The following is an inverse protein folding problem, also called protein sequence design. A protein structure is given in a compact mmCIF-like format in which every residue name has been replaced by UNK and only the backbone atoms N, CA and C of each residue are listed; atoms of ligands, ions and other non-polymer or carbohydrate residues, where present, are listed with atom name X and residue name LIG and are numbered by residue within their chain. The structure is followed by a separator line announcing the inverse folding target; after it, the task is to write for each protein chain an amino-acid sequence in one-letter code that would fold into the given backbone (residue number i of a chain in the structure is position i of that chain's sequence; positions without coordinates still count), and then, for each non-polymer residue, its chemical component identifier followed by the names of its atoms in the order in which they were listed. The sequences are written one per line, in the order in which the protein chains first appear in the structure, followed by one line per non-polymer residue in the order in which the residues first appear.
data_IF_263766184373
#
_entry.id   IF_263766184373
#
_cell.length_a   1.000
_cell.length_b   1.000
_cell.length_c   1.000
_cell.angle_alpha   90.00
_cell.angle_beta   90.00
_cell.angle_gamma   90.00
#
_symmetry.space_group_name_H-M   'P 1'
#
loop_
_entity.id
_entity.type
_entity.pdbx_description
1 polymer ?
#
# COMPACT_ATOMS: atom_id res chain seq x y z
N UNK A 1 9.76 -15.58 -7.59
CA UNK A 1 11.43 -14.68 -7.61
C UNK A 1 10.00 -12.97 -7.63
N UNK A 2 10.74 -12.33 -6.60
CA UNK A 2 9.54 -10.90 -6.66
C UNK A 2 10.15 -10.35 -8.14
N UNK A 3 9.11 -9.64 -8.81
CA UNK A 3 9.60 -9.02 -9.95
C UNK A 3 8.90 -7.82 -9.72
N UNK A 4 7.87 -7.28 -9.16
CA UNK A 4 7.09 -5.83 -9.51
C UNK A 4 6.97 -5.84 -7.52
N UNK A 5 7.27 -4.06 -7.44
CA UNK A 5 7.22 -3.27 -6.17
C UNK A 5 6.36 -2.34 -6.67
N UNK A 6 4.85 -2.00 -5.88
CA UNK A 6 4.76 -0.84 -5.95
C UNK A 6 4.49 0.03 -4.43
N UNK A 7 5.18 1.21 -4.64
CA UNK A 7 5.42 2.09 -3.31
C UNK A 7 5.13 3.34 -3.29
N UNK A 8 3.26 3.87 -3.04
CA UNK A 8 2.85 5.14 -3.29
C UNK A 8 2.70 5.31 -1.62
N UNK A 9 3.37 6.98 -1.56
CA UNK A 9 3.93 7.53 -0.39
C UNK A 9 5.51 7.09 0.07
N UNK A 10 6.25 7.22 -1.33
CA UNK A 10 7.55 7.12 -0.43
C UNK A 10 8.35 8.40 0.57
N UNK A 11 8.03 9.49 -0.02
CA UNK A 11 8.78 10.98 0.36
C UNK A 11 9.70 10.31 0.34
N UNK A 12 10.69 11.81 0.78
CA UNK A 12 12.12 11.63 1.07
C UNK A 12 13.29 10.94 1.42
N UNK A 13 12.63 9.51 1.84
CA UNK A 13 13.51 8.39 2.39
C UNK A 13 13.39 7.35 1.48
N UNK A 14 14.11 6.59 0.97
CA UNK A 14 13.64 5.45 0.50
C UNK A 14 14.31 4.03 1.05
N UNK A 15 14.73 4.19 1.89
CA UNK A 15 15.60 2.52 2.28
C UNK A 15 14.56 1.46 2.16
N UNK A 16 12.91 1.55 2.27
CA UNK A 16 12.94 0.10 2.38
C UNK A 16 12.89 -0.34 0.82
N UNK A 17 12.30 0.72 -0.39
CA UNK A 17 12.72 0.34 -1.62
C UNK A 17 14.11 0.18 -1.56
N UNK A 18 15.32 0.98 -1.36
CA UNK A 18 16.63 0.28 -1.86
C UNK A 18 16.81 -0.89 -1.56
N UNK A 19 16.37 -1.20 -0.02
CA UNK A 19 16.69 -2.98 0.74
C UNK A 19 16.06 -4.08 -0.28
N UNK A 20 14.92 -3.61 -1.07
CA UNK A 20 14.06 -4.63 -1.54
C UNK A 20 14.74 -4.64 -2.75
N UNK A 21 15.15 -3.62 -4.20
CA UNK A 21 16.24 -3.89 -5.00
C UNK A 21 17.49 -4.31 -4.85
N UNK A 22 18.18 -4.23 -3.29
CA UNK A 22 19.61 -4.72 -3.38
C UNK A 22 19.08 -6.57 -3.28
N UNK A 23 18.25 -6.64 -2.47
CA UNK A 23 17.64 -8.17 -2.12
C UNK A 23 16.69 -9.17 -3.22
N UNK A 24 16.30 -8.29 -3.75
CA UNK A 24 15.61 -8.70 -5.32
C UNK A 24 16.15 -8.51 -6.60
N UNK A 25 17.40 -8.83 -6.87
CA UNK A 25 17.84 -8.53 -7.89
C UNK A 25 17.02 -8.25 -9.70
N UNK A 26 15.85 -9.43 -9.55
CA UNK A 26 14.86 -9.25 -10.69
C UNK A 26 13.88 -7.93 -10.35
N UNK A 27 13.98 -7.82 -9.17
CA UNK A 27 12.46 -6.40 -8.80
C UNK A 27 13.02 -5.32 -9.67
N UNK A 28 12.14 -4.77 -9.96
CA UNK A 28 11.52 -3.42 -10.31
C UNK A 28 10.78 -2.46 -9.12
N UNK A 29 10.88 -1.26 -9.02
CA UNK A 29 10.18 -0.73 -8.11
C UNK A 29 9.35 0.64 -8.56
N UNK A 30 7.97 0.70 -8.42
CA UNK A 30 7.44 2.03 -8.93
C UNK A 30 6.94 2.61 -7.53
N UNK A 31 7.46 4.26 -7.59
CA UNK A 31 7.71 5.11 -6.67
C UNK A 31 6.43 5.92 -6.89
N UNK A 32 5.58 6.62 -5.80
CA UNK A 32 4.35 7.74 -6.30
C UNK A 32 4.80 8.40 -4.75
N UNK A 33 4.91 9.78 -5.48
CA UNK A 33 4.14 10.91 -4.44
C UNK A 33 4.50 12.31 -4.55
N UNK A 34 3.26 13.05 -4.85
CA UNK A 34 3.19 14.56 -5.38
C UNK A 34 3.87 15.16 -4.78
N UNK A 35 4.23 15.07 -3.12
CA UNK A 35 5.01 15.82 -2.37
C UNK A 35 6.34 16.43 -2.61
N UNK A 36 7.19 14.98 -3.65
CA UNK A 36 8.34 15.02 -3.85
C UNK A 36 8.70 14.95 -5.10
N UNK A 37 9.92 14.83 -6.54
CA UNK A 37 10.14 15.05 -7.40
C UNK A 37 10.82 13.80 -7.89
N UNK A 38 11.28 12.43 -6.77
CA UNK A 38 12.35 11.92 -7.36
C UNK A 38 12.27 10.72 -5.73
N UNK A 39 12.59 9.54 -5.68
CA UNK A 39 13.12 8.80 -4.66
C UNK A 39 14.14 9.65 -3.73
N UNK A 40 14.62 9.37 -2.37
CA UNK A 40 15.41 9.76 -1.80
C UNK A 40 16.79 9.32 -2.05
N UNK A 41 17.96 9.61 -1.18
CA UNK A 41 19.06 9.41 -1.83
C UNK A 41 19.67 7.88 -1.92
N UNK A 42 19.02 6.91 -1.30
CA UNK A 42 19.44 5.53 -1.09
C UNK A 42 19.13 4.72 -2.48
N UNK A 43 18.11 5.28 -3.59
CA UNK A 43 17.96 4.78 -4.46
C UNK A 43 18.87 5.81 -5.68
N UNK A 44 18.60 7.36 -5.52
CA UNK A 44 18.97 8.01 -6.36
C UNK A 44 20.63 8.43 -6.83
N UNK A 45 21.44 8.35 -5.52
CA UNK A 45 22.85 8.42 -5.42
C UNK A 45 23.46 6.47 -5.96
N UNK A 46 22.59 5.80 -6.27
CA UNK A 46 22.95 3.82 -6.49
C UNK A 46 22.58 3.87 -7.72
N UNK A 47 23.63 3.85 -8.70
CA UNK A 47 23.13 4.18 -10.75
C UNK A 47 22.17 2.63 -10.62
N UNK A 48 23.10 1.54 -9.97
CA UNK A 48 21.87 -0.01 -10.46
C UNK A 48 20.94 -0.34 -9.33
N UNK A 49 20.56 0.52 -8.46
CA UNK A 49 19.24 0.90 -8.00
C UNK A 49 18.48 1.82 -8.96
N UNK A 50 18.48 2.70 -8.78
CA UNK A 50 17.97 3.99 -9.98
C UNK A 50 17.59 3.11 -11.40
N UNK A 51 18.37 2.55 -12.17
CA UNK A 51 18.07 1.81 -13.32
C UNK A 51 16.89 0.71 -13.70
N UNK A 52 16.24 0.53 -11.75
CA UNK A 52 15.48 -0.72 -11.98
C UNK A 52 13.92 0.11 -11.24
N UNK A 53 14.14 1.26 -10.73
CA UNK A 53 13.04 2.13 -10.17
C UNK A 53 12.28 3.34 -10.79
N UNK A 54 11.26 3.20 -10.84
CA UNK A 54 10.48 4.18 -11.75
C UNK A 54 9.90 4.90 -10.57
N UNK A 55 10.36 6.58 -10.42
CA UNK A 55 9.13 7.68 -9.82
C UNK A 55 8.21 8.21 -10.58
N UNK A 56 7.33 8.99 -10.14
CA UNK A 56 5.90 9.10 -10.68
C UNK A 56 5.55 10.18 -9.36
N UNK A 57 5.34 11.65 -9.81
CA UNK A 57 5.33 12.42 -8.81
C UNK A 57 3.07 12.47 -8.48
N UNK A 58 2.28 11.47 -8.68
CA UNK A 58 1.07 11.09 -8.38
C UNK A 58 0.97 10.64 -7.14
N UNK A 59 -0.57 11.24 -6.74
CA UNK A 59 -1.56 10.80 -6.05
C UNK A 59 -2.08 9.57 -5.87
N UNK A 60 -1.80 8.36 -5.12
CA UNK A 60 -2.93 7.59 -4.86
C UNK A 60 -4.56 8.06 -4.07
N UNK A 61 -5.59 7.58 -5.04
CA UNK A 61 -6.56 7.74 -4.55
C UNK A 61 -8.06 6.97 -4.93
N UNK A 62 -9.27 7.34 -4.48
CA UNK A 62 -10.39 6.05 -4.62
C UNK A 62 -10.48 6.76 -6.17
N UNK A 63 -10.49 7.43 -6.60
CA UNK A 63 -10.85 8.05 -8.28
C UNK A 63 -9.75 8.20 -9.06
N UNK A 64 -9.68 8.30 -10.28
CA UNK A 64 -8.84 8.75 -11.34
C UNK A 64 -8.89 10.22 -11.77
N UNK A 65 -8.34 11.33 -11.78
CA UNK A 65 -8.46 12.62 -11.75
C UNK A 65 -6.97 13.53 -12.19
N UNK A 66 -7.35 12.95 -13.19
CA UNK A 66 -5.27 13.51 -13.77
C UNK A 66 -5.37 14.31 -15.20
N UNK A 67 -7.10 14.93 -15.52
CA UNK A 67 -7.16 15.90 -16.22
C UNK A 67 -6.30 16.82 -16.29
N UNK A 68 -6.32 17.96 -18.05
CA UNK A 68 -5.20 19.27 -18.02
C UNK A 68 -5.50 20.06 -16.81
N UNK A 69 -5.07 20.73 -16.15
CA UNK A 69 -4.79 21.30 -14.72
C UNK A 69 -4.79 21.18 -13.65
N UNK A 70 -5.09 19.45 -13.34
CA UNK A 70 -4.88 19.06 -12.24
C UNK A 70 -3.76 18.86 -11.55
N UNK A 71 -4.44 19.30 -9.89
CA UNK A 71 -2.65 18.94 -9.05
C UNK A 71 -2.70 18.92 -7.82
N UNK A 72 -2.65 17.63 -7.06
CA UNK A 72 -1.53 16.68 -7.64
C UNK A 72 -2.19 15.76 -8.49
N UNK A 73 -1.83 15.12 -9.61
CA UNK A 73 -2.44 14.00 -10.11
C UNK A 73 -2.95 12.59 -9.61
N UNK A 74 -4.15 12.39 -9.82
CA UNK A 74 -4.33 11.57 -8.69
C UNK A 74 -4.95 10.42 -9.75
N UNK A 75 -4.77 8.84 -9.44
CA UNK A 75 -4.91 7.77 -9.66
C UNK A 75 -5.32 6.62 -8.48
N UNK A 76 -6.19 5.60 -9.27
CA UNK A 76 -6.64 4.45 -8.35
C UNK A 76 -5.43 3.75 -8.57
N UNK A 77 -5.45 2.39 -7.74
CA UNK A 77 -4.17 1.40 -7.76
C UNK A 77 -4.36 0.94 -8.91
N UNK A 78 -5.71 0.32 -9.13
CA UNK A 78 -5.86 -0.46 -10.09
C UNK A 78 -5.54 0.47 -11.63
N UNK A 79 -5.62 1.70 -11.93
CA UNK A 79 -4.92 2.55 -12.84
C UNK A 79 -3.41 2.43 -13.15
N UNK A 80 -2.93 2.54 -11.56
CA UNK A 80 -1.21 2.40 -11.75
C UNK A 80 -1.06 1.21 -12.23
N UNK A 81 -1.44 -0.22 -11.74
CA UNK A 81 -1.30 -1.54 -12.61
C UNK A 81 -1.19 -1.57 -14.08
N UNK A 82 -2.71 -0.92 -14.25
CA UNK A 82 -2.69 -0.66 -16.23
C UNK A 82 -1.47 0.14 -16.61
N UNK A 83 -1.21 1.08 -16.07
CA UNK A 83 -0.35 1.59 -16.95
C UNK A 83 1.23 1.20 -16.94
N UNK A 84 1.17 0.43 -15.76
CA UNK A 84 2.78 0.24 -15.37
C UNK A 84 2.42 -1.14 -16.28
N UNK A 85 1.87 -2.18 -16.68
CA UNK A 85 1.24 -3.52 -17.22
C UNK A 85 1.54 -4.37 -16.17
N UNK A 86 0.78 -4.38 -14.83
CA UNK A 86 1.01 -4.84 -14.24
C UNK A 86 -0.62 -6.16 -13.39
N UNK A 87 0.04 -7.78 -14.11
CA UNK A 87 -1.06 -8.21 -13.80
C UNK A 87 -1.00 -8.40 -12.55
N UNK A 88 -0.34 -8.43 -11.84
CA UNK A 88 0.24 -8.96 -10.14
C UNK A 88 1.79 -7.64 -9.36
N UNK A 89 1.58 -7.57 -8.26
CA UNK A 89 2.46 -7.05 -7.60
C UNK A 89 2.60 -7.83 -6.47
N UNK A 90 4.05 -8.25 -6.54
CA UNK A 90 4.76 -9.11 -5.32
C UNK A 90 4.83 -8.48 -3.92
N UNK A 91 4.89 -7.16 -3.94
CA UNK A 91 4.57 -5.82 -2.64
C UNK A 91 4.39 -5.03 -2.99
N UNK A 92 3.29 -4.56 -2.36
CA UNK A 92 2.38 -3.34 -2.05
C UNK A 92 2.66 -2.46 -0.90
N UNK A 93 3.50 -1.48 -1.11
CA UNK A 93 3.52 -0.63 0.37
C UNK A 93 2.98 0.71 -0.28
N UNK A 94 1.71 1.30 0.93
CA UNK A 94 0.92 2.35 1.37
C UNK A 94 1.50 3.21 1.98
N UNK A 95 1.92 4.24 2.05
CA UNK A 95 1.80 5.08 3.30
C UNK A 95 1.08 6.64 2.80
N UNK A 96 -0.34 6.73 2.52
CA UNK A 96 -0.54 7.77 1.81
C UNK A 96 -1.53 8.91 2.68
N UNK A 97 -1.07 9.12 3.89
CA UNK A 97 -1.65 10.05 4.73
C UNK A 97 -3.18 10.53 4.80
N UNK A 98 -3.83 9.13 5.26
CA UNK A 98 -5.00 9.02 5.26
C UNK A 98 -6.10 8.95 4.09
N UNK A 99 -5.42 8.41 2.72
CA UNK A 99 -6.17 7.82 1.70
C UNK A 99 -6.27 6.81 1.64
N UNK A 100 -5.53 5.81 2.27
CA UNK A 100 -5.53 4.38 2.20
C UNK A 100 -6.57 3.45 2.47
N UNK A 101 -7.51 4.03 3.39
CA UNK A 101 -8.57 3.38 3.74
C UNK A 101 -9.77 3.64 2.33
N UNK A 102 -10.09 4.40 1.70
CA UNK A 102 -10.84 4.89 -0.12
C UNK A 102 -10.17 4.13 -0.97
N UNK A 103 -8.95 3.87 -0.93
CA UNK A 103 -8.30 3.69 -2.26
C UNK A 103 -8.16 2.22 -1.93
N UNK A 104 -8.30 1.37 -0.92
CA UNK A 104 -7.76 0.11 -0.86
C UNK A 104 -9.38 -0.64 -0.97
N UNK A 105 -10.48 -0.13 -0.26
CA UNK A 105 -12.06 -0.17 -0.93
C UNK A 105 -12.70 -0.08 -2.14
N UNK A 106 -11.62 0.88 -2.89
CA UNK A 106 -11.71 0.89 -4.69
C UNK A 106 -11.37 -0.03 -5.47
N UNK A 107 -9.65 -0.38 -4.19
CA UNK A 107 -9.25 -1.42 -5.39
C UNK A 107 -9.83 -2.72 -5.18
N UNK A 108 -10.28 -3.12 -4.15
CA UNK A 108 -11.18 -4.52 -4.23
C UNK A 108 -12.52 -4.20 -4.96
N UNK A 109 -13.36 -3.20 -4.98
CA UNK A 109 -14.22 -3.25 -5.65
C UNK A 109 -13.97 -3.23 -7.26
N UNK A 110 -13.11 -2.51 -7.54
CA UNK A 110 -12.48 -2.64 -9.29
C UNK A 110 -12.45 -4.15 -9.13
N UNK A 111 -11.77 -4.69 -8.22
CA UNK A 111 -10.95 -6.81 -9.04
C UNK A 111 -12.39 -7.36 -8.49
N UNK A 112 -13.17 -7.13 -7.62
CA UNK A 112 -14.28 -7.76 -7.52
C UNK A 112 -15.36 -7.43 -8.44
N UNK A 113 -15.13 -6.63 -9.29
CA UNK A 113 -16.02 -6.05 -10.85
C UNK A 113 -15.31 -6.04 -11.57
N UNK A 114 -14.39 -6.61 -12.08
CA UNK A 114 -13.23 -7.23 -13.05
C UNK A 114 -13.25 -5.87 -14.03
N UNK A 115 -12.99 -4.62 -13.37
CA UNK A 115 -12.74 -3.78 -14.01
C UNK A 115 -10.74 -3.37 -14.30
N UNK A 116 -10.03 -4.67 -13.91
CA UNK A 116 -8.80 -4.84 -14.52
C UNK A 116 -9.16 -5.73 -15.58
N UNK A 117 -8.22 -5.64 -16.62
CA UNK A 117 -7.92 -6.36 -18.10
C UNK A 117 -7.60 -7.71 -17.41
N UNK A 118 -6.72 -7.73 -16.14
CA UNK A 118 -6.12 -9.09 -15.98
C UNK A 118 -6.63 -9.39 -14.43
N UNK A 119 -7.75 -9.07 -14.08
CA UNK A 119 -8.18 -9.52 -12.92
C UNK A 119 -9.25 -11.13 -13.54
N UNK A 120 -9.01 -12.01 -12.02
CA UNK A 120 -9.39 -13.36 -12.37
C UNK A 120 -10.83 -13.39 -12.85
N UNK A 121 -11.34 -13.65 -13.55
CA UNK A 121 -12.81 -13.42 -14.58
C UNK A 121 -13.59 -14.09 -13.36
N UNK A 122 -14.74 -13.28 -12.96
CA UNK A 122 -16.07 -13.63 -11.98
C UNK A 122 -16.07 -14.46 -11.41
N UNK A 123 -15.15 -14.78 -10.43
CA UNK A 123 -15.09 -15.95 -9.29
C UNK A 123 -14.21 -15.63 -8.04
N UNK A 124 -14.63 -13.91 -7.62
CA UNK A 124 -14.24 -13.97 -6.25
C UNK A 124 -12.71 -13.98 -5.84
N UNK A 125 -11.99 -13.72 -6.81
CA UNK A 125 -10.74 -13.98 -6.98
C UNK A 125 -9.56 -13.05 -5.68
N UNK A 126 -8.69 -13.61 -5.33
CA UNK A 126 -7.87 -13.02 -4.32
C UNK A 126 -7.17 -11.98 -4.78
N UNK A 127 -7.18 -10.63 -4.24
CA UNK A 127 -6.14 -9.74 -4.67
C UNK A 127 -4.85 -10.29 -5.84
N UNK A 128 -4.76 -9.55 -6.55
CA UNK A 128 -3.64 -9.59 -7.45
C UNK A 128 -2.29 -9.06 -6.60
N UNK A 129 -2.23 -9.28 -4.95
CA UNK A 129 -0.79 -8.87 -4.24
C UNK A 129 -0.11 -9.61 -4.07
N UNK A 130 0.91 -10.33 -3.93
CA UNK A 130 1.50 -10.72 -2.78
C UNK A 130 1.76 -10.63 -1.04
N UNK A 131 2.11 -9.61 -0.77
CA UNK A 131 2.30 -8.90 0.49
C UNK A 131 1.85 -7.84 0.30
N UNK A 132 0.82 -6.95 1.46
CA UNK A 132 0.87 -5.58 1.46
C UNK A 132 1.77 -5.23 3.01
N UNK A 133 2.64 -4.20 2.63
CA UNK A 133 2.54 -3.09 3.70
C UNK A 133 1.44 -2.07 4.02
N UNK A 134 1.14 -1.39 4.91
CA UNK A 134 0.59 -0.46 5.29
C UNK A 134 0.70 0.30 6.34
N UNK A 135 1.40 1.56 6.25
CA UNK A 135 0.87 2.65 7.23
C UNK A 135 -0.38 3.06 7.37
N UNK A 136 -1.48 3.17 8.44
CA UNK A 136 -2.47 2.91 8.92
C UNK A 136 -2.59 4.55 9.56
N UNK A 137 -3.35 5.29 8.75
CA UNK A 137 -3.40 7.09 9.26
C UNK A 137 -5.04 6.94 9.86
N UNK A 138 -5.29 6.38 10.93
CA UNK A 138 -6.65 5.92 11.51
C UNK A 138 -7.09 7.08 12.43
N UNK A 139 -7.29 8.64 11.95
CA UNK A 139 -7.49 10.10 12.17
C UNK A 139 -8.55 10.33 12.30
N UNK A 140 -9.33 11.49 13.08
CA UNK A 140 -10.83 12.00 13.07
C UNK A 140 -11.45 12.31 11.71
N UNK A 141 -10.05 13.33 10.73
CA UNK A 141 -10.84 13.67 9.60
C UNK A 141 -10.84 12.36 8.60
N UNK A 142 -10.16 11.28 8.90
CA UNK A 142 -10.68 9.92 8.35
C UNK A 142 -11.77 8.94 8.68
N UNK A 143 -12.38 9.36 10.06
CA UNK A 143 -13.77 8.78 10.29
C UNK A 143 -13.29 7.36 10.94
N UNK A 144 -11.90 7.13 10.55
CA UNK A 144 -11.51 5.63 10.92
C UNK A 144 -10.54 5.92 12.44
N UNK A 145 -10.48 6.30 13.00
CA UNK A 145 -10.20 6.50 14.54
C UNK A 145 -11.84 5.54 15.63
N UNK A 146 -12.66 5.66 15.05
CA UNK A 146 -13.79 5.24 15.96
C UNK A 146 -13.76 3.54 14.90
N UNK A 147 -13.84 2.74 16.31
CA UNK A 147 -13.80 1.20 15.91
C UNK A 147 -14.88 0.68 14.79
N UNK A 148 -16.15 1.06 15.33
CA UNK A 148 -17.00 0.51 14.10
C UNK A 148 -16.69 0.90 12.25
N UNK A 149 -16.32 2.34 12.22
CA UNK A 149 -15.70 2.13 10.70
C UNK A 149 -14.48 0.95 10.46
N UNK A 150 -13.57 1.56 11.38
CA UNK A 150 -12.71 0.76 10.96
C UNK A 150 -12.22 -1.03 10.91
N UNK A 151 -12.96 -1.51 11.89
CA UNK A 151 -13.67 -2.42 11.97
C UNK A 151 -14.12 -3.18 10.39
N UNK A 152 -14.72 -2.32 10.42
CA UNK A 152 -15.63 -3.34 8.60
C UNK A 152 -14.92 -2.75 7.84
N UNK A 153 -13.78 -1.95 7.69
CA UNK A 153 -12.94 -1.98 6.65
C UNK A 153 -12.10 -2.99 6.87
N UNK A 154 -11.75 -3.34 7.74
CA UNK A 154 -10.53 -4.36 8.35
C UNK A 154 -11.06 -5.80 7.47
N UNK A 155 -12.47 -5.67 7.85
CA UNK A 155 -13.04 -7.28 7.54
C UNK A 155 -13.66 -7.34 6.03
N UNK A 156 -13.73 -6.03 5.25
CA UNK A 156 -13.45 -5.79 3.88
C UNK A 156 -11.99 -6.50 3.37
N UNK A 157 -10.65 -6.30 3.86
CA UNK A 157 -9.54 -7.01 3.79
C UNK A 157 -9.27 -7.97 3.79
N UNK A 158 -9.77 -9.15 4.87
CA UNK A 158 -10.00 -9.95 5.37
C UNK A 158 -10.10 -11.12 4.70
N UNK A 159 -11.62 -10.24 3.57
CA UNK A 159 -12.70 -10.97 3.18
C UNK A 159 -12.06 -11.14 1.48
N UNK A 160 -11.35 -10.18 1.58
CA UNK A 160 -10.46 -10.25 0.30
C UNK A 160 -9.68 -10.96 -0.42
N UNK A 161 -8.84 -11.61 1.29
CA UNK A 161 -8.11 -12.92 1.48
C UNK A 161 -6.41 -12.30 2.40
N UNK A 162 -6.66 -11.16 2.62
CA UNK A 162 -5.30 -10.47 3.53
C UNK A 162 -5.63 -11.05 5.16
N UNK A 163 -4.15 -11.47 5.13
CA UNK A 163 -4.09 -11.68 6.66
C UNK A 163 -3.34 -10.71 7.48
N UNK A 164 -3.43 -10.55 8.32
CA UNK A 164 -2.27 -9.70 9.27
C UNK A 164 -1.23 -10.44 10.12
N UNK A 165 0.04 -10.26 10.08
CA UNK A 165 0.81 -11.71 10.27
C UNK A 165 1.62 -10.43 11.00
N UNK A 166 1.61 -9.16 10.76
CA UNK A 166 2.62 -8.24 11.39
C UNK A 166 2.48 -7.14 11.87
N UNK A 167 2.59 -6.33 12.92
CA UNK A 167 2.82 -4.88 13.11
C UNK A 167 3.46 -4.24 13.95
N UNK A 168 3.78 -3.02 13.30
CA UNK A 168 4.60 -2.47 14.75
C UNK A 168 4.10 -1.01 14.71
N UNK A 169 3.73 -0.52 15.74
CA UNK A 169 3.48 0.81 16.43
C UNK A 169 4.48 1.77 16.07
N UNK A 170 4.12 2.52 15.00
CA UNK A 170 4.69 3.78 14.90
C UNK A 170 4.38 5.14 15.89
N UNK A 171 5.33 5.01 17.17
CA UNK A 171 5.44 5.82 18.68
C UNK A 171 6.49 6.97 18.59
N UNK A 172 6.81 7.00 17.19
CA UNK A 172 7.58 8.13 16.60
C UNK A 172 6.46 9.78 16.92
N UNK A 173 5.03 9.24 16.63
CA UNK A 173 4.35 9.91 16.94
C UNK A 173 3.78 10.86 18.47
N UNK A 174 4.11 9.85 19.31
CA UNK A 174 4.01 10.17 20.48
C UNK A 174 5.01 11.17 21.11
N UNK A 175 6.06 11.35 20.33
CA UNK A 175 7.56 11.79 20.79
C UNK A 175 7.14 13.12 20.17
N UNK A 176 6.95 13.69 18.71
CA UNK A 176 6.52 14.34 18.19
C UNK A 176 5.51 15.65 18.17
N UNK A 177 4.38 14.79 18.43
CA UNK A 177 3.24 15.53 18.97
C UNK A 177 3.37 16.03 20.60
N UNK A 178 3.84 16.85 21.17
CA UNK A 178 3.78 17.19 22.60
C UNK A 178 2.25 17.09 22.86
N UNK A 179 1.56 16.18 23.94
CA UNK A 179 0.69 16.06 24.75
C UNK A 179 -0.56 15.21 23.99
N UNK A 180 0.13 14.24 22.89
CA UNK A 180 -0.44 13.07 22.37
C UNK A 180 -0.08 11.76 22.89
N UNK A 181 -1.04 11.11 23.61
CA UNK A 181 -1.09 10.11 24.02
C UNK A 181 -1.50 9.30 23.44
N UNK A 182 0.01 7.61 23.87
CA UNK A 182 -0.54 6.66 23.08
C UNK A 182 -2.01 5.94 23.50
N UNK A 183 -2.96 5.99 22.66
CA UNK A 183 -3.96 5.86 23.30
C UNK A 183 -4.93 4.01 22.64
N UNK A 184 -3.96 3.70 21.76
CA UNK A 184 -4.34 2.17 21.54
C UNK A 184 -3.26 1.87 21.10
N UNK A 185 -2.80 0.77 21.20
CA UNK A 185 -2.08 -1.10 20.82
C UNK A 185 -2.92 -2.36 21.34
N UNK A 186 -3.83 -2.77 20.40
CA UNK A 186 -4.03 -4.59 20.69
C UNK A 186 -3.27 -4.97 19.81
N UNK A 187 -3.01 -6.30 19.89
CA UNK A 187 -2.64 -7.42 18.98
C UNK A 187 -3.11 -8.89 19.79
N UNK A 188 -3.98 -9.82 18.82
CA UNK A 188 -3.87 -10.80 19.41
C UNK A 188 -3.25 -11.55 18.29
N UNK A 189 -2.18 -12.41 18.81
CA UNK A 189 -1.90 -13.75 18.00
C UNK A 189 -2.98 -14.91 18.32
N UNK A 190 -2.99 -15.66 17.25
CA UNK A 190 -3.59 -17.20 16.69
C UNK A 190 -4.23 -17.40 18.68
N UNK A 191 -5.55 -18.37 17.82
CA UNK A 191 -6.31 -18.82 18.93
C UNK A 191 -6.23 -20.17 17.92
N UNK A 192 -5.60 -21.40 18.68
CA UNK A 192 -5.01 -22.05 18.25
C UNK A 192 -6.34 -23.39 18.09
N UNK A 193 -7.99 -23.17 17.56
CA UNK A 193 -8.86 -23.97 18.09
C UNK A 193 -8.91 -24.99 16.59
N UNK A 194 -7.98 -24.89 15.53
CA UNK A 194 -8.46 -25.47 14.21
C UNK A 194 -7.06 -25.90 13.12
N UNK A 195 -5.83 -26.13 14.37
CA UNK A 195 -4.57 -26.67 14.22
C UNK A 195 -5.24 -28.23 12.95
N UNK A 196 -4.91 -27.55 11.80
CA UNK A 196 -4.50 -29.09 11.08
C UNK A 196 -3.40 -29.09 10.48
N UNK A 197 -2.54 -29.90 11.13
CA UNK A 197 -1.31 -29.82 10.69
C UNK A 197 -1.79 -30.70 9.31
N UNK A 198 -0.63 -29.89 8.11
CA UNK A 198 0.22 -30.49 7.18
C UNK A 198 1.19 -29.87 6.92
N UNK A 199 2.20 -30.78 6.79
CA UNK A 199 3.98 -30.76 6.16
C UNK A 199 4.82 -29.68 5.67
#
# INVERSE_FOLDING_TARGET
MLSNSLTPGVNGESSFEATLLQRAPGCQVWGYDFSVSSFGPEIEDVPNLKQRSHFYPYALGPKNDHGPGVHPPMYTLTKLMEINGHDFIDILKIDIEGAEFDSLITFIEDFATNKHPHAPGHNGGSLPIGQLQIEIHAREDTHYHEFAPFKRWWERLEKAGLRPFWTEPNLVYVNLIRGARPDLTEVRPFSPSHAHLIV
#
